data_IF_515084310459
#
_entry.id   IF_515084310459
#
_cell.length_a   1.000
_cell.length_b   1.000
_cell.length_c   1.000
_cell.angle_alpha   90.00
_cell.angle_beta   90.00
_cell.angle_gamma   90.00
#
_symmetry.space_group_name_H-M   'P 1'
#
loop_
_entity.id
_entity.type
_entity.pdbx_description
1 polymer ?
#
# COMPACT_ATOMS: atom_id res chain seq x y z
N UNK A 1 -10.78 -9.61 14.20
CA UNK A 1 -9.58 -9.33 13.15
C UNK A 1 -9.55 -10.56 12.11
N UNK A 2 -9.63 -9.68 10.74
CA UNK A 2 -9.49 -10.92 9.47
C UNK A 2 -8.29 -11.55 9.21
N UNK A 3 -8.43 -12.84 9.63
CA UNK A 3 -7.23 -13.66 9.44
C UNK A 3 -7.35 -13.96 7.85
N UNK A 4 -7.34 -13.42 6.63
CA UNK A 4 -7.08 -14.01 5.44
C UNK A 4 -5.87 -15.12 5.30
N UNK A 5 -6.43 -16.11 5.02
CA UNK A 5 -5.80 -17.66 4.67
C UNK A 5 -4.74 -17.84 3.63
N UNK A 6 -3.38 -17.55 4.41
CA UNK A 6 -2.17 -17.82 3.71
C UNK A 6 -1.45 -16.73 3.87
N UNK A 7 -2.16 -15.57 4.09
CA UNK A 7 -0.97 -13.96 4.97
C UNK A 7 0.03 -14.32 5.74
N UNK A 8 1.05 -13.90 5.20
CA UNK A 8 2.11 -13.82 6.35
C UNK A 8 2.42 -12.31 6.70
N UNK A 9 2.86 -11.48 7.64
CA UNK A 9 3.53 -10.51 7.92
C UNK A 9 4.90 -10.14 7.98
N UNK A 10 6.18 -9.38 7.34
CA UNK A 10 7.54 -9.09 8.03
C UNK A 10 7.93 -7.68 7.36
N UNK A 11 8.96 -7.82 8.54
CA UNK A 11 9.81 -6.94 7.73
C UNK A 11 11.18 -6.79 6.84
N UNK A 12 10.94 -6.72 5.72
CA UNK A 12 12.15 -7.25 4.61
C UNK A 12 13.11 -6.20 4.05
N UNK A 13 13.02 -5.05 4.49
CA UNK A 13 14.09 -4.17 4.15
C UNK A 13 14.28 -3.21 5.37
N UNK A 14 15.92 -3.53 5.69
CA UNK A 14 16.50 -3.48 6.69
C UNK A 14 16.95 -1.91 6.61
N UNK A 15 17.23 -1.01 5.69
CA UNK A 15 16.83 0.25 5.83
C UNK A 15 15.53 1.05 5.65
N UNK A 16 14.52 0.22 5.59
CA UNK A 16 13.08 0.84 6.27
C UNK A 16 12.52 -0.42 7.35
N UNK A 17 12.86 -0.39 8.68
CA UNK A 17 12.78 -1.14 9.84
C UNK A 17 11.30 -0.73 9.84
N UNK A 18 10.41 0.05 9.57
CA UNK A 18 9.01 0.72 9.90
C UNK A 18 8.19 0.15 8.57
N UNK A 19 8.70 -0.50 7.63
CA UNK A 19 7.76 -1.25 6.57
C UNK A 19 7.44 -2.17 6.59
N UNK A 20 6.43 -2.11 7.52
CA UNK A 20 5.41 -3.68 7.28
C UNK A 20 5.02 -4.26 5.79
N UNK A 21 5.37 -5.65 5.78
CA UNK A 21 5.08 -5.69 4.17
C UNK A 21 3.99 -7.16 4.66
N UNK A 22 3.05 -7.47 3.28
CA UNK A 22 2.52 -8.25 3.90
C UNK A 22 2.54 -8.84 2.62
N UNK A 23 2.16 -11.11 2.62
CA UNK A 23 2.93 -11.79 1.49
C UNK A 23 1.65 -12.77 1.30
N UNK A 24 1.22 -13.18 0.37
CA UNK A 24 0.62 -14.18 -0.22
C UNK A 24 1.64 -15.41 -0.58
N UNK A 25 1.63 -16.73 -0.36
CA UNK A 25 2.53 -17.52 -1.02
C UNK A 25 4.28 -16.70 -1.11
N UNK A 26 4.90 -15.97 -0.30
CA UNK A 26 6.21 -15.52 -0.22
C UNK A 26 5.93 -14.29 -0.97
N UNK A 27 4.97 -13.57 -1.98
CA UNK A 27 4.81 -12.74 -2.81
C UNK A 27 4.48 -11.68 -2.38
N UNK A 28 4.67 -10.26 -2.34
CA UNK A 28 4.29 -9.30 -1.11
C UNK A 28 3.12 -8.37 -2.25
N UNK A 29 1.87 -8.39 -1.47
CA UNK A 29 0.75 -7.88 -1.95
C UNK A 29 0.55 -6.35 -1.97
N UNK A 30 1.12 -5.96 -0.24
CA UNK A 30 0.93 -4.61 0.12
C UNK A 30 1.71 -4.36 1.26
N UNK A 31 2.42 -2.92 1.56
CA UNK A 31 3.35 -2.41 2.17
C UNK A 31 2.58 -1.01 2.74
N UNK A 32 2.61 -1.30 4.23
CA UNK A 32 2.70 0.18 4.92
C UNK A 32 3.59 0.49 6.17
N UNK A 33 4.09 2.09 6.45
CA UNK A 33 4.43 1.91 7.34
C UNK A 33 3.93 2.09 8.78
N UNK A 34 4.73 1.72 9.42
CA UNK A 34 3.78 1.74 11.10
C UNK A 34 4.32 2.61 11.92
N UNK A 35 5.15 3.89 11.80
CA UNK A 35 5.33 4.70 12.32
C UNK A 35 4.30 5.51 12.45
N UNK A 36 4.09 5.89 11.49
CA UNK A 36 3.05 7.32 10.82
C UNK A 36 1.76 6.66 10.75
N UNK A 37 1.37 5.66 10.08
CA UNK A 37 0.30 4.95 9.86
C UNK A 37 -0.96 5.67 9.07
N UNK A 38 -0.43 6.49 8.49
CA UNK A 38 -0.72 7.56 7.63
C UNK A 38 -1.06 7.19 6.17
N UNK A 39 -0.38 6.16 5.95
CA UNK A 39 -0.82 5.11 4.02
C UNK A 39 -0.50 3.79 3.98
N UNK A 40 -1.07 3.03 2.94
CA UNK A 40 -0.93 1.85 3.27
C UNK A 40 -1.21 1.86 1.54
N UNK A 41 0.09 0.87 0.72
CA UNK A 41 0.39 1.00 -0.74
C UNK A 41 -0.75 -0.24 -0.58
N UNK A 42 -0.92 -0.71 -2.06
CA UNK A 42 -2.15 -1.83 -2.72
C UNK A 42 -1.31 -1.98 -4.21
N UNK A 43 -1.20 -3.43 -4.54
CA UNK A 43 -0.83 -3.92 -5.91
C UNK A 43 -2.54 -3.56 -6.67
N UNK A 44 -1.97 -3.21 -7.59
CA UNK A 44 -3.53 -3.19 -8.42
C UNK A 44 -3.46 -3.17 -10.20
N UNK A 45 -4.45 -4.04 -10.19
CA UNK A 45 -4.47 -4.07 -12.29
C UNK A 45 -3.91 -2.42 -12.89
N UNK A 46 -2.85 -2.49 -13.54
CA UNK A 46 -2.79 -0.89 -14.72
C UNK A 46 -3.80 -0.58 -15.16
N UNK A 47 -4.80 -1.58 -16.08
CA UNK A 47 -6.06 -1.20 -16.32
C UNK A 47 -7.18 -0.23 -15.71
N UNK A 48 -7.07 -0.25 -14.03
CA UNK A 48 -8.24 0.00 -13.60
C UNK A 48 -7.72 1.06 -12.46
N UNK A 49 -6.06 1.56 -12.26
CA UNK A 49 -5.48 2.17 -11.90
C UNK A 49 -6.23 3.83 -12.18
N UNK A 50 -5.81 4.46 -12.94
CA UNK A 50 -6.59 5.33 -12.93
C UNK A 50 -8.22 5.91 -12.81
N UNK A 51 -8.83 5.41 -13.24
CA UNK A 51 -10.39 4.78 -12.68
C UNK A 51 -10.53 4.88 -11.20
N UNK A 52 -9.81 4.49 -10.39
CA UNK A 52 -9.72 4.31 -8.78
C UNK A 52 -8.94 5.49 -8.36
N UNK A 53 -8.00 6.19 -8.89
CA UNK A 53 -7.81 7.46 -9.02
C UNK A 53 -8.77 8.30 -9.00
N UNK A 54 -9.46 8.09 -10.01
CA UNK A 54 -10.73 9.55 -10.08
C UNK A 54 -12.10 9.17 -9.45
N UNK A 55 -12.27 7.93 -8.81
CA UNK A 55 -13.26 7.80 -8.27
C UNK A 55 -12.36 8.00 -6.22
N UNK A 56 -11.18 8.05 -5.95
CA UNK A 56 -10.66 8.41 -4.66
C UNK A 56 -9.62 9.16 -4.63
N UNK A 57 -9.93 10.32 -4.23
CA UNK A 57 -9.03 11.48 -4.29
C UNK A 57 -7.71 11.25 -3.57
N UNK A 58 -7.80 10.47 -2.10
CA UNK A 58 -6.65 9.95 -1.22
C UNK A 58 -5.80 8.81 -1.61
N UNK A 59 -5.61 8.38 -3.33
CA UNK A 59 -4.90 7.61 -4.12
C UNK A 59 -3.90 8.20 -4.90
N UNK A 60 -2.59 8.12 -4.05
CA UNK A 60 -1.10 8.76 -4.86
C UNK A 60 -0.72 8.08 -5.81
N UNK A 61 0.61 8.58 -6.26
CA UNK A 61 1.92 7.29 -6.42
C UNK A 61 2.45 7.02 -5.78
N UNK A 62 3.05 5.99 -5.56
CA UNK A 62 3.55 5.89 -4.72
C UNK A 62 5.05 6.09 -4.79
N UNK A 63 5.74 6.44 -3.80
CA UNK A 63 7.20 6.97 -3.58
C UNK A 63 8.35 5.76 -4.13
N UNK A 64 7.78 4.62 -3.31
CA UNK A 64 8.77 3.46 -3.21
C UNK A 64 8.97 2.10 -4.55
N UNK A 65 7.30 1.99 -5.11
CA UNK A 65 7.31 1.02 -5.37
C UNK A 65 6.52 1.21 -7.20
N UNK A 66 6.97 0.31 -8.18
CA UNK A 66 6.66 0.39 -9.55
C UNK A 66 5.19 0.99 -10.04
N UNK A 67 4.86 1.89 -11.06
CA UNK A 67 3.65 2.84 -11.51
C UNK A 67 2.40 1.49 -11.48
N UNK A 68 2.40 0.35 -11.02
CA UNK A 68 1.42 -1.12 -11.00
C UNK A 68 0.79 -0.55 -9.62
N UNK A 69 1.11 0.05 -8.95
CA UNK A 69 0.72 0.30 -7.13
C UNK A 69 0.32 1.53 -7.30
N UNK A 70 -0.81 1.22 -6.27
CA UNK A 70 -1.19 3.02 -5.64
C UNK A 70 -1.47 2.99 -4.41
N UNK A 71 -0.99 3.81 -3.72
CA UNK A 71 -1.31 4.15 -2.43
C UNK A 71 -1.91 5.28 -1.84
N UNK A 72 -2.69 4.52 -1.01
CA UNK A 72 -3.33 5.12 0.06
C UNK A 72 -2.96 6.55 0.83
N UNK A 73 -3.17 7.57 1.08
CA UNK A 73 -2.78 8.68 2.45
C UNK A 73 -3.76 9.39 2.82
N UNK A 74 -3.88 9.53 4.28
CA UNK A 74 -4.94 9.86 4.90
C UNK A 74 -5.01 11.51 4.24
N UNK A 75 -3.60 12.00 4.78
CA UNK A 75 -3.51 13.62 4.04
C UNK A 75 -4.62 13.79 2.94
N UNK A 76 -4.76 13.31 1.85
CA UNK A 76 -5.37 13.44 0.91
C UNK A 76 -6.56 14.20 1.30
N UNK A 77 -7.33 13.72 2.40
CA UNK A 77 -9.05 14.13 2.46
C UNK A 77 -8.67 15.79 3.52
N UNK A 78 -7.87 15.76 3.81
CA UNK A 78 -7.36 17.01 4.70
C UNK A 78 -7.13 18.48 3.78
N UNK A 79 -6.86 18.58 2.77
CA UNK A 79 -7.12 19.46 1.65
C UNK A 79 -8.36 20.05 0.53
N UNK A 80 -9.64 19.23 0.94
CA UNK A 80 -10.59 19.84 0.27
C UNK A 80 -11.40 20.22 1.31
#
# INVERSE_FOLDING_TARGET
MLIKKGVTESIPFSKLPNVLVFKVMGKIFTATNIEMFDSFSIKCNPETIEELRLQYHALEEPSYFSKKTLEYSSYGWFHS
#
